data_IF_240084357407
#
_entry.id   IF_240084357407
#
_cell.length_a   1.000
_cell.length_b   1.000
_cell.length_c   1.000
_cell.angle_alpha   90.00
_cell.angle_beta   90.00
_cell.angle_gamma   90.00
#
_symmetry.space_group_name_H-M   'P 1'
#
loop_
_entity.id
_entity.type
_entity.pdbx_description
1 polymer ?
#
# COMPACT_ATOMS: atom_id res chain seq x y z
N UNK A 1 -3.44 26.57 -9.23
CA UNK A 1 -2.73 25.39 -9.96
C UNK A 1 -3.00 24.42 -9.18
N UNK A 2 -3.50 23.20 -9.75
CA UNK A 2 -3.66 21.70 -8.21
C UNK A 2 -2.38 20.99 -7.95
N UNK A 3 -2.76 21.12 -6.28
CA UNK A 3 -1.53 20.85 -5.55
C UNK A 3 -1.05 19.46 -5.58
N UNK A 4 0.29 19.18 -5.37
CA UNK A 4 0.71 18.27 -5.91
C UNK A 4 0.65 16.96 -4.60
N UNK A 5 0.49 15.75 -5.03
CA UNK A 5 -0.17 15.02 -3.88
C UNK A 5 1.15 14.71 -2.65
N UNK A 6 0.88 13.98 -1.48
CA UNK A 6 2.05 13.13 -0.47
C UNK A 6 2.15 12.73 -0.93
N UNK A 7 3.68 12.34 -0.54
CA UNK A 7 4.18 10.35 -0.59
C UNK A 7 2.88 9.73 0.49
N UNK A 8 2.78 7.98 0.47
CA UNK A 8 1.81 7.10 1.26
C UNK A 8 3.02 5.87 1.54
N UNK A 9 2.75 6.11 3.24
CA UNK A 9 3.87 4.90 3.70
C UNK A 9 2.79 3.61 3.75
N UNK A 10 3.33 2.27 2.66
CA UNK A 10 3.03 0.84 3.25
C UNK A 10 3.73 0.31 3.55
N UNK A 11 4.13 -0.50 4.85
CA UNK A 11 5.18 -1.17 5.44
C UNK A 11 6.35 -0.32 6.17
N UNK A 12 7.34 -0.62 5.79
CA UNK A 12 8.67 0.40 5.31
C UNK A 12 8.86 1.05 3.66
N UNK A 13 7.95 0.86 2.98
CA UNK A 13 7.84 1.22 1.64
C UNK A 13 7.01 2.85 1.47
N UNK A 14 7.29 4.03 1.03
CA UNK A 14 7.13 5.38 0.83
C UNK A 14 7.08 5.08 -0.18
N UNK A 15 5.51 5.46 -0.93
CA UNK A 15 5.22 5.50 -2.55
C UNK A 15 5.05 6.78 -2.79
N UNK A 16 5.77 7.40 -3.36
CA UNK A 16 5.95 9.04 -4.52
C UNK A 16 4.68 9.38 -5.07
N UNK A 17 4.52 10.82 -5.12
CA UNK A 17 3.14 11.37 -5.79
C UNK A 17 3.73 10.39 -7.39
N UNK A 18 3.03 9.67 -8.29
CA UNK A 18 3.02 9.57 -9.67
C UNK A 18 3.35 8.06 -9.62
N UNK A 19 3.70 7.38 -8.33
CA UNK A 19 4.41 6.13 -8.68
C UNK A 19 2.80 5.35 -8.27
N UNK A 20 3.27 3.73 -8.71
CA UNK A 20 2.74 2.50 -8.35
C UNK A 20 3.93 1.68 -8.14
N UNK A 21 2.92 0.80 -6.76
CA UNK A 21 3.73 -0.28 -6.74
C UNK A 21 3.13 -1.79 -6.05
N UNK A 22 3.51 -2.78 -6.03
CA UNK A 22 3.15 -3.83 -5.64
C UNK A 22 3.91 -4.57 -4.34
N UNK A 23 3.51 -4.38 -2.78
CA UNK A 23 3.81 -3.96 -1.78
C UNK A 23 3.77 -5.90 -1.42
N UNK A 24 4.39 -6.24 -0.73
CA UNK A 24 4.52 -8.07 -0.16
C UNK A 24 4.38 -7.51 1.19
N UNK A 25 3.49 -7.31 2.02
CA UNK A 25 3.29 -6.80 3.10
C UNK A 25 3.21 -7.91 4.46
N UNK A 26 4.31 -8.44 5.08
CA UNK A 26 4.01 -9.75 6.20
C UNK A 26 3.25 -9.11 7.23
N UNK A 27 2.50 -10.10 7.65
CA UNK A 27 1.21 -10.00 8.00
C UNK A 27 1.28 -10.85 9.47
N UNK A 28 1.70 -11.71 9.48
CA UNK A 28 1.64 -12.60 10.43
C UNK A 28 2.92 -13.64 10.09
N UNK A 29 3.60 -14.42 11.43
CA UNK A 29 3.92 -15.56 11.16
C UNK A 29 3.34 -16.36 12.15
N UNK A 30 3.11 -17.58 11.67
CA UNK A 30 2.10 -19.04 11.73
C UNK A 30 2.99 -19.89 12.33
N UNK A 31 2.38 -20.73 13.53
CA UNK A 31 3.05 -21.46 14.60
C UNK A 31 4.10 -22.44 14.06
N UNK A 32 3.81 -22.70 12.57
CA UNK A 32 4.48 -23.73 11.74
C UNK A 32 6.05 -23.10 11.23
N UNK A 33 6.54 -22.40 11.64
CA UNK A 33 7.29 -21.21 11.37
C UNK A 33 7.36 -20.69 9.79
N UNK A 34 5.99 -20.46 9.76
CA UNK A 34 5.64 -20.12 7.87
C UNK A 34 5.70 -18.84 8.36
N UNK A 35 6.35 -17.75 7.56
CA UNK A 35 6.11 -16.41 7.43
C UNK A 35 4.22 -16.16 6.34
N UNK A 36 3.52 -15.36 6.43
CA UNK A 36 2.27 -14.87 5.55
C UNK A 36 2.45 -13.54 5.25
N UNK A 37 2.82 -13.67 4.22
CA UNK A 37 2.53 -12.12 3.45
C UNK A 37 1.40 -11.83 2.35
N UNK A 38 0.45 -10.35 2.37
CA UNK A 38 -0.45 -10.00 1.77
C UNK A 38 -0.23 -9.05 0.67
N UNK A 39 -0.67 -9.44 -0.29
CA UNK A 39 -0.01 -8.35 -1.84
C UNK A 39 -0.92 -7.15 -1.46
N UNK A 40 -0.50 -6.13 -1.82
CA UNK A 40 -0.93 -4.51 -1.67
C UNK A 40 -0.96 -4.03 -2.60
N UNK A 41 -1.36 -3.35 -3.78
CA UNK A 41 -1.56 -2.47 -4.66
C UNK A 41 -1.51 -1.34 -4.36
N UNK A 42 -0.68 -0.58 -4.52
CA UNK A 42 -0.75 0.99 -3.67
C UNK A 42 -0.31 1.70 -5.34
N UNK A 43 -1.39 2.75 -5.30
CA UNK A 43 -1.14 3.89 -6.40
C UNK A 43 -1.09 5.40 -5.28
N UNK A 44 -0.12 6.02 -5.97
CA UNK A 44 -0.60 7.44 -5.59
C UNK A 44 0.11 8.51 -6.59
N UNK A 45 -1.39 9.40 -6.47
CA UNK A 45 -1.87 10.30 -7.50
C UNK A 45 -0.88 11.46 -7.51
N UNK A 46 -0.30 11.97 -8.50
CA UNK A 46 0.08 13.01 -8.70
C UNK A 46 -0.04 14.02 -8.36
N UNK A 47 -1.50 14.59 -8.17
CA UNK A 47 -2.27 15.45 -7.46
C UNK A 47 -3.02 15.22 -6.41
N UNK A 48 -3.00 15.85 -5.28
CA UNK A 48 -3.41 15.98 -4.06
C UNK A 48 -5.19 15.52 -4.36
N UNK A 49 -5.78 14.84 -3.83
CA UNK A 49 -7.46 14.13 -3.76
C UNK A 49 -7.76 13.74 -2.49
N UNK A 50 -8.80 12.47 -2.57
CA UNK A 50 -9.14 11.82 -1.57
C UNK A 50 -8.96 10.29 -1.63
N UNK A 51 -8.45 9.64 -0.51
CA UNK A 51 -7.24 8.26 -0.38
C UNK A 51 -9.03 7.14 -0.25
N UNK A 52 -8.36 6.42 -0.89
CA UNK A 52 -9.29 5.13 -1.19
C UNK A 52 -8.78 4.02 -1.00
N UNK A 53 -9.71 3.02 0.16
CA UNK A 53 -8.88 2.08 0.24
C UNK A 53 -10.00 0.81 0.12
N UNK A 54 -9.69 -0.19 -1.11
CA UNK A 54 -10.39 -1.34 -1.37
C UNK A 54 -9.54 -2.55 -0.82
N UNK A 55 -10.77 -3.38 0.08
CA UNK A 55 -10.02 -4.59 0.40
C UNK A 55 -11.12 -5.91 0.00
N UNK A 56 -10.55 -6.91 -0.79
CA UNK A 56 -11.23 -8.18 -1.21
C UNK A 56 -10.85 -9.11 -0.71
N UNK A 57 -11.88 -10.83 -0.41
CA UNK A 57 -11.98 -11.40 0.51
C UNK A 57 -11.57 -11.52 1.42
N UNK A 58 -12.33 -10.45 2.83
CA UNK A 58 -12.34 -11.35 4.11
C UNK A 58 -13.18 -11.90 4.41
N UNK A 59 -12.69 -13.33 4.58
CA UNK A 59 -13.81 -14.25 5.02
C UNK A 59 -13.11 -14.87 6.41
#
# INVERSE_FOLDING_TARGET
MAKKNTPITIGDIEVMPGERTSISLPVADLYTATSLSMPVEVICGRMAGPVMFVSAVVH
#
